data_IF_297809978722
#
_entry.id   IF_297809978722
#
_cell.length_a   1.000
_cell.length_b   1.000
_cell.length_c   1.000
_cell.angle_alpha   90.00
_cell.angle_beta   90.00
_cell.angle_gamma   90.00
#
_symmetry.space_group_name_H-M   'P 1'
#
loop_
_entity.id
_entity.type
_entity.pdbx_description
1 polymer ?
#
# COMPACT_ATOMS: atom_id res chain seq x y z
N UNK A 1 -8.58 0.92 -15.29
CA UNK A 1 -7.75 0.12 -14.29
C UNK A 1 -7.33 1.36 -13.14
N UNK A 2 -7.13 0.67 -11.97
CA UNK A 2 -7.26 1.61 -10.74
C UNK A 2 -5.49 1.23 -10.36
N UNK A 3 -4.82 2.39 -10.19
CA UNK A 3 -3.02 2.81 -9.86
C UNK A 3 -3.50 3.67 -8.77
N UNK A 4 -3.15 2.82 -7.26
CA UNK A 4 -2.49 3.56 -6.35
C UNK A 4 -0.84 4.50 -6.59
N UNK A 5 -1.18 5.43 -6.34
CA UNK A 5 0.14 6.40 -6.47
C UNK A 5 0.76 5.93 -5.13
N UNK A 6 2.12 5.90 -5.39
CA UNK A 6 2.91 5.55 -4.37
C UNK A 6 4.17 6.83 -3.88
N UNK A 7 4.08 7.43 -5.46
CA UNK A 7 5.38 8.65 -5.55
C UNK A 7 4.74 9.46 -6.31
N UNK A 8 4.47 10.77 -5.75
CA UNK A 8 3.96 11.56 -6.45
C UNK A 8 4.38 12.04 -7.83
N UNK A 9 3.96 11.85 -8.96
CA UNK A 9 4.60 12.75 -10.74
C UNK A 9 3.74 13.12 -11.10
N UNK A 10 4.15 13.65 -12.35
CA UNK A 10 3.17 14.68 -13.29
C UNK A 10 3.28 13.91 -14.62
N UNK A 11 1.98 13.27 -15.37
CA UNK A 11 1.74 12.59 -16.02
C UNK A 11 1.66 13.89 -17.84
N UNK A 12 2.21 14.10 -18.64
CA UNK A 12 1.54 14.12 -19.71
C UNK A 12 0.73 12.98 -20.53
N UNK A 13 -0.78 13.44 -20.75
CA UNK A 13 -0.96 12.60 -21.60
C UNK A 13 -1.40 13.63 -22.84
N UNK A 14 -0.81 12.42 -23.96
CA UNK A 14 -0.62 13.14 -25.31
C UNK A 14 -1.14 14.15 -25.89
N UNK A 15 -0.26 15.15 -25.77
CA UNK A 15 0.08 16.83 -26.46
C UNK A 15 -0.31 17.57 -25.71
N UNK A 16 -1.15 17.75 -24.47
CA UNK A 16 -1.00 18.92 -23.35
C UNK A 16 -1.72 18.89 -22.11
N UNK A 17 -2.01 18.08 -21.78
CA UNK A 17 -2.82 17.55 -20.69
C UNK A 17 -1.45 17.11 -19.73
N UNK A 18 -0.65 17.82 -18.93
CA UNK A 18 -0.14 17.51 -17.58
C UNK A 18 -1.39 17.70 -16.10
N UNK A 19 -1.30 16.22 -16.45
CA UNK A 19 -2.16 15.73 -14.80
C UNK A 19 -1.00 15.10 -13.42
N UNK A 20 -1.23 15.96 -12.60
CA UNK A 20 -0.36 15.80 -11.34
C UNK A 20 -1.19 15.06 -10.70
N UNK A 21 -0.22 14.20 -9.89
CA UNK A 21 -0.45 12.78 -8.78
C UNK A 21 0.19 12.81 -7.83
N UNK A 22 -0.89 12.69 -6.25
CA UNK A 22 -0.35 13.17 -5.40
C UNK A 22 0.00 11.40 -5.25
N UNK A 23 0.76 11.69 -4.01
CA UNK A 23 1.38 9.96 -3.32
C UNK A 23 -0.04 9.54 -2.22
N UNK A 24 -0.52 8.72 -2.57
CA UNK A 24 -2.07 8.16 -1.57
C UNK A 24 -2.66 8.16 -2.31
N UNK A 25 -3.05 8.70 -3.83
CA UNK A 25 -4.40 9.01 -4.76
C UNK A 25 -4.16 7.95 -5.73
N UNK A 26 -5.52 7.48 -5.79
CA UNK A 26 -5.96 6.53 -6.60
C UNK A 26 -6.24 7.46 -8.02
N UNK A 27 -5.87 6.85 -9.18
CA UNK A 27 -5.87 7.37 -10.30
C UNK A 27 -6.47 5.79 -10.79
N UNK A 28 -7.85 6.22 -11.99
CA UNK A 28 -8.76 5.65 -12.33
C UNK A 28 -8.40 5.95 -13.76
N UNK A 29 -7.54 5.23 -14.87
CA UNK A 29 -7.18 5.18 -15.70
C UNK A 29 -7.47 3.73 -16.94
N UNK A 30 -7.66 4.08 -17.81
CA UNK A 30 -7.35 2.92 -18.61
C UNK A 30 -6.11 2.97 -20.28
N UNK A 31 -5.34 4.53 -19.63
CA UNK A 31 -4.20 4.72 -20.69
C UNK A 31 -2.94 3.33 -20.17
N UNK A 32 -2.64 2.16 -21.11
CA UNK A 32 -1.62 2.00 -20.96
C UNK A 32 -0.33 1.82 -20.76
N UNK A 33 -0.06 3.00 -21.43
CA UNK A 33 1.24 3.81 -21.38
C UNK A 33 1.83 4.48 -19.95
N UNK A 34 0.45 4.40 -19.10
CA UNK A 34 0.91 5.46 -17.76
C UNK A 34 0.64 3.91 -16.87
N UNK A 35 -0.04 2.90 -16.86
CA UNK A 35 -0.19 2.06 -16.17
C UNK A 35 1.74 1.39 -16.33
N UNK A 36 1.90 1.48 -17.77
CA UNK A 36 3.20 0.45 -17.79
C UNK A 36 4.38 1.64 -17.29
N UNK A 37 4.14 2.66 -17.36
CA UNK A 37 5.60 3.46 -16.63
C UNK A 37 5.40 3.98 -15.42
N UNK A 38 3.95 4.40 -14.60
CA UNK A 38 3.91 4.35 -13.51
C UNK A 38 4.45 2.99 -12.74
N UNK A 39 4.01 1.89 -13.20
CA UNK A 39 4.65 0.22 -12.80
C UNK A 39 6.33 0.28 -12.86
N UNK A 40 6.55 0.60 -14.20
CA UNK A 40 8.47 0.28 -14.09
C UNK A 40 9.29 1.27 -13.90
N UNK A 41 8.63 2.07 -12.85
CA UNK A 41 9.20 3.72 -12.62
C UNK A 41 8.88 3.91 -11.15
N UNK A 42 7.89 2.57 -10.34
CA UNK A 42 7.57 2.91 -9.17
C UNK A 42 7.10 3.59 -8.65
N UNK A 43 6.03 4.63 -9.19
CA UNK A 43 5.38 5.83 -9.55
C UNK A 43 3.86 5.33 -8.91
N UNK A 44 3.63 4.20 -9.34
CA UNK A 44 2.06 3.84 -9.20
C UNK A 44 1.95 2.07 -9.15
N UNK A 45 1.19 1.72 -8.34
CA UNK A 45 1.06 0.36 -8.28
C UNK A 45 -0.29 -0.67 -8.65
N UNK A 46 -0.63 -1.70 -8.81
CA UNK A 46 -2.35 -1.70 -9.27
C UNK A 46 -2.82 -1.54 -7.88
N UNK A 47 -3.99 -0.41 -8.01
CA UNK A 47 -4.95 -0.88 -6.72
C UNK A 47 -5.86 -1.97 -6.95
N UNK A 48 -5.40 -2.74 -6.38
CA UNK A 48 -6.17 -4.07 -6.74
C UNK A 48 -7.58 -3.95 -5.51
N UNK A 49 -8.04 -2.58 -4.70
CA UNK A 49 -8.30 -2.39 -3.67
C UNK A 49 -8.27 -3.43 -2.15
N UNK A 50 -7.21 -4.01 -2.66
CA UNK A 50 -6.43 -4.94 -1.94
C UNK A 50 -5.31 -3.96 -1.13
N UNK A 51 -5.62 -3.60 0.41
CA UNK A 51 -3.98 -3.22 0.59
C UNK A 51 -2.80 -4.06 0.66
N UNK A 52 -1.88 -3.21 0.70
CA UNK A 52 -0.55 -4.29 -0.51
C UNK A 52 -0.41 -5.64 -0.03
N UNK A 53 -0.43 -6.77 -0.39
CA UNK A 53 -0.22 -7.96 0.36
C UNK A 53 0.81 -8.38 -0.26
N UNK A 54 1.64 -7.45 0.51
CA UNK A 54 2.76 -7.95 1.44
C UNK A 54 2.10 -8.88 2.63
N UNK A 55 2.12 -9.56 3.00
CA UNK A 55 2.07 -10.39 4.60
C UNK A 55 1.62 -9.18 5.35
N UNK A 56 0.22 -9.20 6.42
CA UNK A 56 -0.36 -8.03 7.17
C UNK A 56 0.56 -6.94 7.58
N UNK A 57 1.82 -7.95 8.47
CA UNK A 57 2.83 -7.40 8.85
C UNK A 57 3.79 -6.76 8.24
N UNK A 58 4.10 -7.26 6.82
CA UNK A 58 4.77 -6.59 5.65
C UNK A 58 4.88 -5.12 5.76
N UNK A 59 4.94 -4.11 6.31
CA UNK A 59 4.80 -2.86 5.94
C UNK A 59 4.23 -2.04 6.97
N UNK A 60 3.65 -2.64 7.83
CA UNK A 60 2.57 -2.29 8.93
C UNK A 60 3.92 -1.60 10.00
N UNK A 61 3.75 -0.38 10.67
CA UNK A 61 4.32 0.17 11.87
C UNK A 61 3.88 -0.83 12.73
N UNK A 62 4.38 -0.60 13.75
CA UNK A 62 4.55 -1.04 15.29
C UNK A 62 2.98 -0.69 15.83
N UNK A 63 2.57 0.41 15.86
CA UNK A 63 1.71 0.85 16.51
C UNK A 63 0.31 0.08 15.65
N UNK A 64 0.01 0.24 14.38
CA UNK A 64 -0.50 -0.68 13.74
C UNK A 64 -1.18 -1.89 13.80
N UNK A 65 0.51 -3.12 13.62
CA UNK A 65 0.34 -3.99 14.60
C UNK A 65 -0.64 -4.03 15.85
N UNK A 66 -0.08 -3.29 16.91
CA UNK A 66 -0.41 -3.21 18.03
C UNK A 66 -2.19 -2.87 17.92
N UNK A 67 -2.84 -2.51 17.32
CA UNK A 67 -4.09 -2.11 17.23
C UNK A 67 -4.67 -3.27 16.41
N UNK A 68 -4.09 -4.03 15.18
CA UNK A 68 -4.76 -5.37 14.66
C UNK A 68 -4.47 -5.94 15.86
N UNK A 69 -3.84 -6.52 17.11
CA UNK A 69 -3.92 -7.39 17.84
C UNK A 69 -4.86 -7.25 18.72
N UNK A 70 -4.86 -5.85 19.36
CA UNK A 70 -5.63 -5.34 19.99
C UNK A 70 -7.25 -5.65 19.70
N UNK A 71 -7.64 -5.25 18.52
CA UNK A 71 -8.69 -5.70 17.84
C UNK A 71 -9.01 -6.67 17.66
N UNK A 72 -8.48 -7.61 17.75
CA UNK A 72 -8.27 -9.28 17.60
C UNK A 72 -8.39 -9.65 19.26
N UNK A 73 -8.10 -9.46 20.00
CA UNK A 73 -8.17 -9.44 21.19
C UNK A 73 -6.96 -10.55 22.03
N UNK A 74 -5.35 -9.80 20.84
CA UNK A 74 -4.63 -10.74 21.12
C UNK A 74 -4.03 -9.85 22.32
N UNK A 75 -3.61 -10.53 23.70
CA UNK A 75 -2.54 -9.91 24.87
C UNK A 75 -0.96 -9.55 24.01
N UNK A 76 -0.78 -8.64 24.02
CA UNK A 76 0.86 -8.86 23.37
C UNK A 76 1.48 -8.47 24.33
N UNK A 77 2.65 -8.29 25.14
CA UNK A 77 3.63 -7.69 25.96
C UNK A 77 4.09 -6.67 25.56
N UNK A 78 3.84 -5.00 26.56
CA UNK A 78 4.31 -4.10 25.55
C UNK A 78 5.59 -4.03 25.47
N UNK A 79 6.39 -4.71 25.23
CA UNK A 79 7.79 -4.53 25.05
C UNK A 79 8.15 -5.90 23.94
N UNK A 80 7.06 -6.03 23.10
CA UNK A 80 7.44 -7.28 21.85
C UNK A 80 7.61 -6.49 20.51
N UNK A 81 9.09 -6.93 19.82
CA UNK A 81 9.45 -6.61 19.05
C UNK A 81 8.56 -6.49 17.48
N UNK A 82 8.64 -5.67 16.66
CA UNK A 82 7.55 -5.59 15.56
C UNK A 82 7.57 -6.96 14.93
N UNK A 83 8.88 -7.90 15.30
CA UNK A 83 8.80 -8.92 14.29
C UNK A 83 8.00 -9.98 14.90
N UNK A 84 7.82 -10.41 16.48
CA UNK A 84 6.91 -10.73 17.15
C UNK A 84 5.47 -10.44 17.32
N UNK A 85 5.04 -8.88 17.30
CA UNK A 85 3.52 -8.71 17.13
C UNK A 85 3.10 -9.21 15.37
N UNK A 86 4.40 -8.95 14.18
CA UNK A 86 4.16 -9.51 13.15
C UNK A 86 3.67 -10.48 12.91
N UNK A 87 4.51 -11.60 14.24
CA UNK A 87 4.41 -12.99 13.39
C UNK A 87 3.11 -13.35 14.26
N UNK A 88 2.62 -12.87 15.25
CA UNK A 88 1.50 -13.30 16.35
C UNK A 88 -0.12 -12.49 15.18
N UNK A 89 0.22 -11.78 14.63
CA UNK A 89 -0.72 -10.98 13.64
C UNK A 89 -0.65 -11.97 12.51
N UNK A 90 -0.15 -12.60 11.97
CA UNK A 90 0.21 -13.32 10.37
C UNK A 90 -0.28 -14.55 10.98
N UNK A 91 0.26 -15.45 12.10
CA UNK A 91 -0.67 -16.57 11.96
C UNK A 91 -1.62 -16.83 13.02
N UNK A 92 -2.67 -15.47 12.89
CA UNK A 92 -3.69 -15.39 13.57
C UNK A 92 -4.94 -15.45 11.86
N UNK A 93 -4.61 -15.15 10.59
CA UNK A 93 -4.89 -14.97 9.95
C UNK A 93 -5.17 -15.32 8.85
N UNK A 94 -4.19 -16.84 9.14
CA UNK A 94 -4.49 -18.33 8.56
C UNK A 94 -5.48 -19.14 8.34
#
# INVERSE_FOLDING_TARGET
MQLKVIKAFDWAHRGVQVERFESGSIIDTEDEDLIRVSKAEGWADEDDGKAPQGKPSAGMKVDDLKTALAAKGIAFPEGAKKDELAALLDGEQQ
#
